data_IF_630412886578
#
_entry.id   IF_630412886578
#
_cell.length_a   1.000
_cell.length_b   1.000
_cell.length_c   1.000
_cell.angle_alpha   90.00
_cell.angle_beta   90.00
_cell.angle_gamma   90.00
#
_symmetry.space_group_name_H-M   'P 1'
#
loop_
_entity.id
_entity.type
_entity.pdbx_description
1 polymer ?
#
# COMPACT_ATOMS: atom_id res chain seq x y z
N UNK A 1 -0.86 -3.24 26.00
CA UNK A 1 -0.01 -2.45 25.14
C UNK A 1 -0.15 -0.99 24.55
N UNK A 2 1.33 -0.44 24.55
CA UNK A 2 0.42 1.09 24.83
C UNK A 2 -0.21 1.61 23.33
N UNK A 3 -1.10 2.80 23.99
CA UNK A 3 -2.15 3.56 22.61
C UNK A 3 -1.53 3.78 22.05
N UNK A 4 0.11 4.19 21.86
CA UNK A 4 0.36 4.59 20.33
C UNK A 4 0.11 3.58 19.15
N UNK A 5 0.47 2.61 19.22
CA UNK A 5 0.12 1.27 17.99
C UNK A 5 -1.34 1.50 17.40
N UNK A 6 -2.35 1.83 18.47
CA UNK A 6 -3.50 1.93 18.18
C UNK A 6 -4.34 2.96 17.63
N UNK A 7 -3.73 3.75 17.67
CA UNK A 7 -4.15 5.35 17.14
C UNK A 7 -3.76 5.09 15.22
N UNK A 8 -2.39 4.93 15.18
CA UNK A 8 -1.84 4.77 13.43
C UNK A 8 -2.37 3.52 12.96
N UNK A 9 -2.69 2.44 13.86
CA UNK A 9 -3.90 1.10 12.89
C UNK A 9 -5.34 2.12 12.69
N UNK A 10 -5.73 2.60 13.53
CA UNK A 10 -6.95 3.07 13.62
C UNK A 10 -7.27 4.31 12.36
N UNK A 11 -6.14 4.91 12.29
CA UNK A 11 -6.04 6.63 11.26
C UNK A 11 -5.75 5.32 9.69
N UNK A 12 -4.64 4.39 9.47
CA UNK A 12 -4.51 4.09 8.47
C UNK A 12 -6.13 2.97 8.01
N UNK A 13 -6.74 2.54 8.66
CA UNK A 13 -7.98 1.71 8.49
C UNK A 13 -8.40 2.62 7.61
N UNK A 14 -9.40 3.79 8.58
CA UNK A 14 -10.31 4.74 7.89
C UNK A 14 -9.40 5.03 6.28
N UNK A 15 -8.70 5.34 6.57
CA UNK A 15 -8.12 6.09 5.27
C UNK A 15 -8.20 5.00 3.93
N UNK A 16 -7.76 3.44 4.68
CA UNK A 16 -8.10 2.92 3.20
C UNK A 16 -9.98 2.31 2.77
N UNK A 17 -10.76 2.66 4.15
CA UNK A 17 -12.31 2.41 4.20
C UNK A 17 -12.41 3.55 2.96
N UNK A 18 -12.02 4.88 2.94
CA UNK A 18 -12.81 6.49 2.76
C UNK A 18 -11.53 6.71 0.80
N UNK A 19 -10.17 5.83 1.05
CA UNK A 19 -10.05 5.54 -0.45
C UNK A 19 -10.98 5.30 -1.28
N UNK A 20 -11.23 6.32 -2.55
CA UNK A 20 -11.23 6.15 -3.89
C UNK A 20 -10.84 5.90 -5.21
N UNK A 21 -11.38 5.13 -6.35
CA UNK A 21 -10.41 5.40 -7.62
C UNK A 21 -8.76 5.30 -7.26
N UNK A 22 -8.17 5.10 -8.12
CA UNK A 22 -6.63 4.39 -8.26
C UNK A 22 -5.78 4.47 -7.06
N UNK A 23 -5.53 3.29 -5.98
CA UNK A 23 -4.33 3.92 -5.48
C UNK A 23 -2.89 3.37 -5.54
N UNK A 24 -2.20 4.04 -5.34
CA UNK A 24 -0.43 4.01 -5.44
C UNK A 24 -0.14 4.31 -4.09
N UNK A 25 1.21 3.35 -3.59
CA UNK A 25 1.48 3.35 -2.96
C UNK A 25 2.80 3.06 -3.12
N UNK A 26 3.49 3.67 -2.03
CA UNK A 26 4.99 3.79 -2.62
C UNK A 26 5.65 2.48 -1.06
N UNK A 27 6.56 1.78 -1.82
CA UNK A 27 7.15 1.18 -0.76
C UNK A 27 8.65 1.02 -1.58
N UNK A 28 9.37 0.76 -0.61
CA UNK A 28 11.38 0.54 -0.78
C UNK A 28 11.30 -0.62 -1.04
N UNK A 29 12.52 -1.16 -2.21
CA UNK A 29 12.65 -2.23 -3.08
C UNK A 29 12.78 -2.27 -4.29
N UNK A 30 12.96 -3.29 -5.22
CA UNK A 30 13.29 -3.57 -6.35
C UNK A 30 12.66 -3.70 -7.23
N UNK A 31 12.12 -2.70 -8.79
CA UNK A 31 10.94 -3.07 -9.33
C UNK A 31 11.26 -4.14 -9.81
N UNK A 32 11.80 -4.89 -10.09
CA UNK A 32 12.19 -5.79 -10.99
C UNK A 32 11.99 -7.26 -10.58
N UNK A 33 11.28 -6.90 -8.57
CA UNK A 33 10.93 -8.35 -8.12
C UNK A 33 9.53 -7.90 -8.15
N UNK A 34 8.87 -7.00 -8.30
CA UNK A 34 7.72 -6.39 -8.01
C UNK A 34 7.25 -6.19 -6.88
N UNK A 35 5.64 -5.54 -6.40
CA UNK A 35 5.91 -4.92 -4.94
C UNK A 35 5.58 -5.78 -4.04
N UNK A 36 6.87 -6.02 -3.16
CA UNK A 36 6.57 -6.61 -1.93
C UNK A 36 6.37 -6.06 -0.81
N UNK A 37 5.21 -5.45 0.13
CA UNK A 37 5.08 -4.84 1.02
C UNK A 37 5.71 -5.61 2.36
N UNK A 38 6.60 -5.03 3.75
CA UNK A 38 7.12 -6.27 4.75
C UNK A 38 5.69 -6.29 5.62
N UNK A 39 5.55 -7.42 5.46
CA UNK A 39 4.37 -8.42 6.18
C UNK A 39 3.73 -8.09 7.72
N UNK A 40 5.12 -7.63 8.18
CA UNK A 40 4.74 -6.26 8.98
C UNK A 40 4.02 -5.06 9.46
N UNK A 41 4.41 -4.60 7.82
CA UNK A 41 3.61 -3.05 7.81
C UNK A 41 2.81 -2.74 8.24
N UNK A 42 2.09 -1.48 8.69
CA UNK A 42 0.96 -1.07 8.31
C UNK A 42 -0.06 -1.29 7.61
N UNK A 43 0.58 -1.14 6.12
CA UNK A 43 0.03 -1.36 5.36
C UNK A 43 -0.68 -2.59 4.59
N UNK A 44 0.41 -3.67 5.42
CA UNK A 44 0.51 -5.45 5.06
C UNK A 44 -0.82 -5.55 5.73
N UNK A 45 -0.84 -5.10 7.36
CA UNK A 45 -1.80 -5.96 7.88
C UNK A 45 -2.91 -5.03 7.83
N UNK A 46 -3.36 -3.71 7.32
CA UNK A 46 -4.45 -2.83 7.99
C UNK A 46 -4.86 -2.43 6.64
N UNK A 47 -4.63 -1.60 5.84
CA UNK A 47 -5.01 -1.40 4.61
C UNK A 47 -4.82 -2.36 2.89
N UNK A 48 -3.73 -3.47 3.14
CA UNK A 48 -3.95 -3.96 1.88
C UNK A 48 -5.71 -4.61 1.95
N UNK A 49 -5.91 -5.81 2.89
CA UNK A 49 -7.23 -6.57 2.88
C UNK A 49 -8.12 -5.97 2.67
N UNK A 50 -8.50 -4.74 3.19
CA UNK A 50 -9.29 -3.63 2.80
C UNK A 50 -9.65 -3.25 1.58
N UNK A 51 -8.15 -2.44 1.00
CA UNK A 51 -8.54 -2.19 -0.41
C UNK A 51 -8.26 -3.30 -1.63
N UNK A 52 -8.09 -4.68 -1.27
CA UNK A 52 -8.04 -5.75 -1.77
C UNK A 52 -9.14 -6.88 -1.88
N UNK A 53 -10.31 -6.29 -1.17
CA UNK A 53 -11.88 -6.77 -1.29
C UNK A 53 -12.24 -5.51 -2.17
N UNK A 54 -11.70 -4.46 -2.49
CA UNK A 54 -12.54 -3.48 -3.44
C UNK A 54 -12.13 -3.60 -4.74
N UNK A 55 -10.61 -3.91 -4.91
CA UNK A 55 -10.45 -4.42 -6.28
C UNK A 55 -11.00 -5.22 -6.35
N UNK A 56 -11.38 -6.67 -5.59
CA UNK A 56 -12.04 -8.05 -6.43
C UNK A 56 -13.27 -7.39 -6.97
N UNK A 57 -13.62 -6.72 -6.39
CA UNK A 57 -14.91 -5.89 -6.94
C UNK A 57 -14.85 -5.02 -8.39
N UNK A 58 -13.67 -4.76 -8.82
CA UNK A 58 -13.68 -4.08 -10.15
C UNK A 58 -13.76 -3.11 -10.00
N UNK A 59 -13.57 -1.99 -8.93
CA UNK A 59 -13.96 -0.28 -8.53
C UNK A 59 -13.01 -0.20 -8.53
N UNK A 60 -11.72 -0.08 -8.11
CA UNK A 60 -10.40 0.06 -8.06
C UNK A 60 -8.91 -0.82 -8.31
N UNK A 61 -8.47 -0.28 -8.85
CA UNK A 61 -7.01 -0.66 -9.17
C UNK A 61 -5.53 -0.43 -7.92
N UNK A 62 -4.99 -1.02 -7.42
CA UNK A 62 -3.89 -0.66 -6.56
C UNK A 62 -2.32 -1.38 -7.02
N UNK A 63 -1.82 -0.25 -7.16
CA UNK A 63 -0.26 -0.14 -8.02
C UNK A 63 0.22 0.46 -6.69
N UNK A 64 1.76 -0.66 -7.05
CA UNK A 64 2.94 -0.36 -6.32
C UNK A 64 3.74 1.15 -6.89
N UNK A 65 4.57 1.72 -6.22
CA UNK A 65 5.57 2.82 -7.27
C UNK A 65 6.82 1.65 -5.89
N UNK A 66 8.19 2.11 -6.53
CA UNK A 66 9.27 2.08 -6.33
C UNK A 66 9.71 2.93 -5.88
N UNK A 67 10.72 2.99 -4.49
CA UNK A 67 11.81 3.82 -3.92
C UNK A 67 12.91 3.30 -4.34
N UNK A 68 14.03 4.25 -5.42
CA UNK A 68 15.52 3.52 -5.30
C UNK A 68 16.31 4.44 -4.70
N UNK A 69 16.50 4.12 -4.03
CA UNK A 69 17.62 4.49 -2.68
C UNK A 69 17.71 6.09 -2.47
N UNK A 70 18.31 6.63 -1.72
CA UNK A 70 18.05 7.95 -0.80
C UNK A 70 17.36 9.02 -1.85
N UNK A 71 17.38 9.18 -2.68
CA UNK A 71 16.59 10.24 -3.41
C UNK A 71 15.60 9.46 -3.51
N UNK A 72 14.04 10.33 -3.28
CA UNK A 72 12.78 10.40 -3.34
C UNK A 72 12.22 10.37 -4.66
N UNK A 73 12.95 9.85 -5.53
CA UNK A 73 12.34 9.43 -6.95
C UNK A 73 11.95 8.57 -7.55
N UNK A 74 10.66 8.63 -7.22
CA UNK A 74 9.75 7.90 -7.85
C UNK A 74 10.19 6.95 -9.26
N UNK A 75 10.34 6.16 -9.48
CA UNK A 75 10.32 5.34 -11.03
C UNK A 75 9.67 6.03 -11.93
N UNK A 76 8.88 6.36 -11.56
CA UNK A 76 7.51 6.34 -12.57
C UNK A 76 6.94 5.28 -13.09
N UNK A 77 7.48 4.17 -12.90
CA UNK A 77 6.64 2.95 -12.97
C UNK A 77 5.84 2.88 -12.37
N UNK A 78 4.80 2.04 -12.24
CA UNK A 78 3.84 1.54 -11.48
C UNK A 78 3.19 -0.11 -12.22
N UNK A 79 3.72 -0.91 -10.82
CA UNK A 79 3.76 -2.02 -11.14
C UNK A 79 2.31 -2.50 -10.68
N UNK A 80 1.25 -3.00 -10.95
CA UNK A 80 0.24 -4.01 -10.66
C UNK A 80 0.54 -4.65 -9.26
N UNK A 81 -0.06 -4.67 -8.26
CA UNK A 81 -0.11 -5.90 -7.53
C UNK A 81 -0.82 -6.99 -8.06
N UNK A 82 0.59 -8.18 -7.87
CA UNK A 82 -0.10 -9.50 -8.45
C UNK A 82 -0.80 -9.83 -7.08
N UNK A 83 -2.05 -9.55 -7.24
CA UNK A 83 -3.00 -9.74 -6.30
C UNK A 83 -3.00 -11.60 -6.31
#
# INVERSE_FOLDING_TARGET
MPQFWDNESNASGAFAELSTGDVTIMMEGDPTTGPQPEAGSVFARIERPILEERAAHGTQAITGAFRIATNFKTTGVKVPFKL
#
